data_IF_065073060456
#
_entry.id   IF_065073060456
#
_cell.length_a   1.000
_cell.length_b   1.000
_cell.length_c   1.000
_cell.angle_alpha   90.00
_cell.angle_beta   90.00
_cell.angle_gamma   90.00
#
_symmetry.space_group_name_H-M   'P 1'
#
loop_
_entity.id
_entity.type
_entity.pdbx_description
1 polymer ?
#
# COMPACT_ATOMS: atom_id res chain seq x y z
N UNK A 1 -2.27 12.25 -8.02
CA UNK A 1 -2.82 11.31 -7.29
C UNK A 1 -2.97 10.36 -7.69
N UNK A 2 -3.03 8.84 -8.17
CA UNK A 2 -3.73 8.04 -8.87
C UNK A 2 -4.25 6.99 -7.50
N UNK A 3 -5.70 6.93 -7.68
CA UNK A 3 -6.74 6.36 -5.97
C UNK A 3 -6.14 5.05 -6.38
N UNK A 4 -5.70 4.22 -5.05
CA UNK A 4 -5.20 2.89 -4.90
C UNK A 4 -6.75 2.39 -5.13
N UNK A 5 -7.01 1.11 -5.48
CA UNK A 5 -7.87 0.34 -4.82
C UNK A 5 -8.29 -0.30 -3.63
N UNK A 6 -9.19 -0.56 -3.48
CA UNK A 6 -9.50 -0.80 -1.94
C UNK A 6 -9.20 -2.18 -1.16
N UNK A 7 -8.34 -2.12 -0.09
CA UNK A 7 -7.37 -3.27 0.49
C UNK A 7 -8.37 -4.51 0.36
N UNK A 8 -7.00 -5.80 -0.29
CA UNK A 8 -7.92 -6.99 -1.31
C UNK A 8 -8.71 -8.03 -0.19
N UNK A 9 -7.68 -7.60 1.21
CA UNK A 9 -7.59 -8.88 1.91
C UNK A 9 -8.64 -8.71 3.14
N UNK A 10 -9.04 -7.22 3.41
CA UNK A 10 -10.56 -6.72 3.94
C UNK A 10 -11.15 -5.62 3.51
N UNK A 11 -11.09 -5.14 2.59
CA UNK A 11 -12.07 -4.20 1.91
C UNK A 11 -12.13 -3.08 2.36
N UNK A 12 -10.85 -2.94 3.00
CA UNK A 12 -10.71 -1.14 3.81
C UNK A 12 -10.06 -0.44 2.83
N UNK A 13 -9.70 0.68 3.24
CA UNK A 13 -8.55 1.74 2.77
C UNK A 13 -7.22 1.27 2.54
N UNK A 14 -6.45 1.38 1.35
CA UNK A 14 -5.54 1.56 0.77
C UNK A 14 -4.38 2.61 0.92
N UNK A 15 -3.14 3.02 1.78
CA UNK A 15 -2.70 4.03 1.63
C UNK A 15 -1.27 3.87 1.46
N UNK A 16 -0.88 4.56 0.47
CA UNK A 16 0.28 4.77 0.35
C UNK A 16 1.53 5.61 1.12
N UNK A 17 2.78 5.29 1.52
CA UNK A 17 3.17 5.86 2.42
C UNK A 17 4.90 5.97 1.89
N UNK A 18 5.36 7.16 2.12
CA UNK A 18 6.83 7.17 2.47
C UNK A 18 7.42 7.37 3.65
N UNK A 19 8.41 6.55 4.05
CA UNK A 19 8.93 6.42 5.14
C UNK A 19 10.71 7.21 5.27
N UNK A 20 10.61 7.85 3.83
CA UNK A 20 11.89 8.87 3.97
C UNK A 20 12.95 8.86 4.33
N UNK A 21 13.29 7.69 5.00
CA UNK A 21 14.61 7.44 5.38
C UNK A 21 15.59 5.78 5.56
N UNK A 22 16.40 5.74 4.67
CA UNK A 22 17.16 4.66 5.10
C UNK A 22 16.61 3.52 5.11
N UNK A 23 16.70 2.60 3.89
CA UNK A 23 16.37 1.25 3.43
C UNK A 23 15.15 1.56 3.17
N UNK A 24 13.88 1.43 3.77
CA UNK A 24 12.79 1.74 3.59
C UNK A 24 12.17 2.19 2.55
N UNK A 25 11.42 1.40 1.28
CA UNK A 25 10.90 2.12 -0.21
C UNK A 25 9.62 2.57 0.50
N UNK A 26 9.34 2.76 -0.26
CA UNK A 26 7.64 3.37 -0.66
C UNK A 26 6.35 1.88 -0.46
N UNK A 27 5.45 2.10 0.20
CA UNK A 27 4.73 0.90 0.79
C UNK A 27 3.13 1.02 0.80
N UNK A 28 3.09 0.14 0.53
CA UNK A 28 1.30 0.54 0.97
C UNK A 28 0.95 -0.53 2.22
N UNK A 29 -0.32 0.28 3.33
CA UNK A 29 -0.73 -0.50 4.19
C UNK A 29 -2.03 -0.35 3.53
N UNK A 30 -2.34 -1.00 4.34
CA UNK A 30 -4.05 -1.24 4.99
C UNK A 30 -4.58 -0.64 5.92
N UNK A 31 -5.76 -0.01 5.61
CA UNK A 31 -6.76 0.22 7.28
C UNK A 31 -8.12 -0.29 7.28
N UNK A 32 -8.65 -1.13 8.03
CA UNK A 32 -9.93 -1.09 8.53
C UNK A 32 -10.16 -1.24 9.77
N UNK A 33 -10.47 0.22 10.39
CA UNK A 33 -11.12 0.08 11.48
C UNK A 33 -12.43 -0.37 11.98
N UNK A 34 -13.08 -0.46 11.59
CA UNK A 34 -14.41 -1.87 11.51
C UNK A 34 -13.99 -2.80 11.78
N UNK A 35 -13.12 -3.60 11.16
CA UNK A 35 -12.71 -4.98 10.99
C UNK A 35 -11.46 -5.48 11.72
N UNK A 36 -10.99 -4.75 12.44
CA UNK A 36 -9.65 -4.45 13.14
C UNK A 36 -8.78 -5.17 12.34
N UNK A 37 -8.75 -4.58 10.91
CA UNK A 37 -7.91 -4.71 9.60
C UNK A 37 -6.18 -3.86 9.83
N UNK A 38 -5.29 -4.15 10.79
CA UNK A 38 -4.41 -3.60 11.27
C UNK A 38 -3.44 -4.17 9.97
N UNK A 39 -3.28 -4.74 8.85
CA UNK A 39 -2.21 -5.19 8.27
C UNK A 39 -1.14 -3.99 7.61
N UNK A 40 0.18 -3.79 8.33
CA UNK A 40 1.01 -3.29 8.43
C UNK A 40 1.66 -3.35 7.14
N UNK A 41 3.13 -3.22 6.98
CA UNK A 41 3.86 -3.13 5.59
C UNK A 41 2.90 -4.47 5.03
N UNK A 42 2.35 -4.44 3.80
CA UNK A 42 1.60 -5.68 3.12
C UNK A 42 2.39 -5.95 1.94
N UNK A 43 3.57 -4.78 1.44
CA UNK A 43 4.92 -5.10 0.15
C UNK A 43 5.75 -3.95 0.56
N UNK A 44 6.61 -4.65 0.45
CA UNK A 44 8.51 -3.60 0.45
C UNK A 44 8.76 -4.06 -0.89
N UNK A 45 8.34 -2.63 -1.77
CA UNK A 45 9.15 -2.20 -3.27
C UNK A 45 10.37 -1.71 -3.20
N UNK A 46 11.68 -2.44 -2.95
CA UNK A 46 12.72 -1.74 -2.82
C UNK A 46 12.53 -1.11 -4.54
N UNK A 47 13.26 0.25 -4.62
CA UNK A 47 13.30 1.05 -5.33
C UNK A 47 12.22 1.16 -7.15
N UNK A 48 10.90 1.12 -6.31
CA UNK A 48 10.44 1.54 -7.16
C UNK A 48 9.49 3.06 -7.07
N UNK A 49 9.29 3.53 -8.29
CA UNK A 49 8.08 4.95 -8.27
C UNK A 49 6.87 4.41 -7.42
N UNK A 50 6.25 6.24 -7.18
CA UNK A 50 4.91 5.96 -6.58
C UNK A 50 4.27 5.42 -7.78
N UNK A 51 4.22 5.63 -9.18
CA UNK A 51 3.64 5.26 -10.26
C UNK A 51 3.57 3.51 -10.18
N UNK A 52 4.55 3.08 -10.34
CA UNK A 52 5.19 1.86 -10.69
C UNK A 52 4.26 0.99 -9.30
N UNK A 53 4.01 1.61 -7.87
CA UNK A 53 3.82 0.91 -6.92
C UNK A 53 1.95 0.90 -6.70
N UNK A 54 1.39 1.85 -7.54
CA UNK A 54 0.16 2.35 -7.82
C UNK A 54 -0.37 1.17 -8.70
N UNK A 55 0.61 1.50 -9.77
CA UNK A 55 0.01 0.26 -11.11
C UNK A 55 0.10 -1.11 -9.95
N UNK A 56 1.08 -1.71 -9.55
CA UNK A 56 1.44 -3.03 -8.79
C UNK A 56 -0.19 -3.13 -8.33
N UNK A 57 -0.27 -2.42 -7.58
CA UNK A 57 -1.30 -2.32 -6.43
C UNK A 57 -2.65 -2.57 -7.34
N UNK A 58 -3.54 -1.35 -8.06
CA UNK A 58 -4.19 -1.63 -8.93
C UNK A 58 -4.33 -2.66 -9.87
N UNK A 59 -3.33 -3.41 -10.60
CA UNK A 59 -3.00 -4.66 -11.16
C UNK A 59 -3.40 -6.10 -10.33
N UNK A 60 -3.13 -6.37 -9.32
CA UNK A 60 -2.91 -7.36 -8.40
C UNK A 60 -4.29 -7.90 -8.81
N UNK A 61 -4.28 -9.46 -9.09
CA UNK A 61 -5.23 -10.19 -9.63
C UNK A 61 -6.17 -10.84 -8.71
#
# INVERSE_FOLDING_TARGET
MSELKPCPFCGGQATLNDDGNIGNPLHITCENLADSCLLGFTNLYPRQSEAELVEAWNTRA
#
